data_IF_566028031073
#
_entry.id   IF_566028031073
#
_cell.length_a   1.000
_cell.length_b   1.000
_cell.length_c   1.000
_cell.angle_alpha   90.00
_cell.angle_beta   90.00
_cell.angle_gamma   90.00
#
_symmetry.space_group_name_H-M   'P 1'
#
loop_
_entity.id
_entity.type
_entity.pdbx_description
1 polymer ?
#
# COMPACT_ATOMS: atom_id res chain seq x y z
N UNK A 1 30.08 103.93 -20.77
CA UNK A 1 29.02 103.04 -20.16
C UNK A 1 29.64 102.28 -19.29
N UNK A 2 29.13 101.80 -18.29
CA UNK A 2 29.08 100.67 -17.09
C UNK A 2 28.97 99.54 -17.75
N UNK A 3 30.11 98.59 -18.17
CA UNK A 3 31.15 98.15 -16.48
C UNK A 3 29.92 97.43 -15.60
N UNK A 4 30.11 95.95 -15.91
CA UNK A 4 31.23 94.80 -15.39
C UNK A 4 30.53 93.75 -16.75
N UNK A 5 31.02 92.68 -17.09
CA UNK A 5 32.27 92.64 -16.62
C UNK A 5 32.33 90.60 -15.53
N UNK A 6 33.43 89.61 -15.71
CA UNK A 6 34.98 89.51 -16.87
C UNK A 6 35.10 88.28 -17.05
N UNK A 7 36.80 88.35 -17.78
CA UNK A 7 37.93 87.30 -17.72
C UNK A 7 37.44 85.79 -17.70
N UNK A 8 37.87 85.10 -18.68
CA UNK A 8 38.53 83.36 -18.52
C UNK A 8 38.20 83.06 -19.56
N UNK A 9 39.47 82.78 -20.60
CA UNK A 9 40.29 81.63 -20.65
C UNK A 9 40.07 80.35 -21.33
N UNK A 10 41.05 80.11 -22.57
CA UNK A 10 41.40 79.02 -22.56
C UNK A 10 40.30 77.87 -23.10
N UNK A 11 39.74 77.94 -24.51
CA UNK A 11 39.33 76.63 -25.03
C UNK A 11 40.53 75.72 -25.08
N UNK A 12 40.88 75.13 -24.09
CA UNK A 12 41.72 73.69 -24.30
C UNK A 12 40.66 72.88 -24.65
N UNK A 13 40.39 71.98 -25.59
CA UNK A 13 39.68 71.45 -26.39
C UNK A 13 39.42 70.33 -25.88
N UNK A 14 39.09 69.25 -24.66
CA UNK A 14 38.77 68.67 -24.36
C UNK A 14 38.51 67.14 -24.84
N UNK A 15 39.26 66.60 -25.83
CA UNK A 15 39.01 65.51 -26.71
C UNK A 15 38.72 64.55 -25.62
N UNK A 16 37.68 64.57 -25.27
CA UNK A 16 37.40 62.99 -24.71
C UNK A 16 37.59 62.21 -25.72
N UNK A 17 38.23 61.59 -25.84
CA UNK A 17 38.54 60.22 -26.50
C UNK A 17 37.72 59.07 -25.77
N UNK A 18 36.72 59.16 -26.62
CA UNK A 18 35.96 57.95 -26.66
C UNK A 18 36.51 56.67 -26.89
N UNK A 19 37.41 56.07 -25.90
CA UNK A 19 38.19 54.68 -26.07
C UNK A 19 37.13 54.01 -26.45
N UNK A 20 36.32 53.39 -27.70
CA UNK A 20 36.04 52.42 -27.78
C UNK A 20 36.66 51.38 -26.51
N UNK A 21 35.72 50.87 -25.56
CA UNK A 21 35.95 49.86 -24.03
C UNK A 21 35.62 48.74 -25.32
N UNK A 22 36.61 47.83 -25.14
CA UNK A 22 36.22 46.31 -26.04
C UNK A 22 35.87 45.84 -24.95
N UNK A 23 35.25 44.52 -25.12
CA UNK A 23 34.42 43.73 -24.42
C UNK A 23 35.42 42.66 -24.22
N UNK A 24 35.28 42.28 -22.66
CA UNK A 24 36.34 41.12 -22.25
C UNK A 24 35.83 39.54 -23.42
N UNK A 25 36.17 39.33 -24.68
CA UNK A 25 36.13 38.15 -25.26
C UNK A 25 35.92 36.48 -24.20
N UNK A 26 35.03 35.55 -24.85
CA UNK A 26 34.68 34.83 -24.15
C UNK A 26 35.62 33.86 -23.35
N UNK A 27 36.73 33.58 -23.80
CA UNK A 27 38.50 32.86 -23.52
C UNK A 27 38.46 33.76 -21.92
N UNK A 28 38.16 34.84 -21.85
CA UNK A 28 38.81 35.11 -20.67
C UNK A 28 37.85 35.30 -19.55
N UNK A 29 36.73 34.34 -19.08
CA UNK A 29 36.01 34.14 -18.89
C UNK A 29 35.84 32.48 -18.18
N UNK A 30 36.41 31.98 -17.02
CA UNK A 30 36.39 30.73 -16.45
C UNK A 30 35.72 29.86 -15.91
N UNK A 31 34.96 29.04 -15.98
CA UNK A 31 33.93 28.43 -15.41
C UNK A 31 34.51 27.01 -14.59
N UNK A 32 34.01 26.81 -13.43
CA UNK A 32 33.82 25.93 -12.71
C UNK A 32 32.84 25.70 -11.45
N UNK A 33 33.17 24.71 -10.80
CA UNK A 33 32.64 24.04 -9.46
C UNK A 33 31.23 23.68 -10.30
N UNK A 34 31.19 23.00 -11.05
CA UNK A 34 29.92 21.55 -11.93
C UNK A 34 28.92 20.56 -10.21
N UNK A 35 28.09 21.67 -9.94
CA UNK A 35 27.51 21.15 -8.80
C UNK A 35 25.91 20.46 -9.52
N UNK A 36 25.82 19.28 -9.45
CA UNK A 36 24.71 18.46 -10.18
C UNK A 36 24.06 17.87 -8.63
N UNK A 37 21.93 17.98 -8.38
CA UNK A 37 21.80 17.85 -7.20
C UNK A 37 20.64 17.91 -7.47
N UNK A 38 19.47 16.76 -7.19
CA UNK A 38 20.34 15.27 -6.44
C UNK A 38 21.49 15.03 -7.45
N UNK A 39 22.00 13.31 -7.58
CA UNK A 39 22.72 12.94 -8.15
C UNK A 39 21.63 11.79 -8.53
N UNK A 40 20.99 11.47 -7.56
CA UNK A 40 20.14 10.13 -7.98
C UNK A 40 18.60 10.83 -7.60
N UNK A 41 17.47 10.90 -8.65
CA UNK A 41 16.47 11.34 -8.67
C UNK A 41 15.24 10.35 -9.59
N UNK A 42 13.90 10.36 -8.73
CA UNK A 42 13.00 10.01 -9.37
C UNK A 42 12.29 10.43 -11.05
N UNK A 43 12.38 10.08 -11.50
CA UNK A 43 11.51 10.60 -13.46
C UNK A 43 10.33 10.99 -13.11
N UNK A 44 10.19 12.30 -13.44
CA UNK A 44 9.27 13.57 -13.41
C UNK A 44 9.34 14.43 -12.38
N UNK A 45 10.88 14.45 -11.23
CA UNK A 45 11.52 15.45 -10.64
C UNK A 45 12.66 16.08 -10.61
N UNK A 46 12.61 17.31 -10.65
CA UNK A 46 14.13 18.02 -11.05
C UNK A 46 15.43 17.84 -10.59
N UNK A 47 15.96 17.79 -11.43
CA UNK A 47 17.66 17.72 -11.04
C UNK A 47 18.01 19.12 -11.33
N UNK A 48 18.67 20.19 -10.48
CA UNK A 48 19.34 21.35 -10.72
C UNK A 48 21.03 21.19 -11.04
N UNK A 49 21.30 21.43 -12.06
CA UNK A 49 22.96 21.55 -12.23
C UNK A 49 23.17 23.12 -12.80
N UNK A 50 24.22 23.05 -11.57
CA UNK A 50 24.77 24.58 -11.60
C UNK A 50 26.26 24.74 -11.79
N UNK A 51 27.10 25.80 -11.84
CA UNK A 51 28.34 25.88 -11.96
C UNK A 51 28.61 27.39 -11.58
N UNK A 52 29.78 27.86 -11.17
CA UNK A 52 30.35 29.16 -11.17
C UNK A 52 30.64 29.77 -12.45
N UNK A 53 30.86 31.20 -12.52
CA UNK A 53 31.45 31.59 -13.88
C UNK A 53 32.06 33.01 -13.54
N UNK A 54 33.22 32.78 -13.68
CA UNK A 54 33.74 34.33 -13.16
C UNK A 54 34.95 34.94 -14.52
N UNK A 55 34.30 36.03 -14.82
CA UNK A 55 35.27 37.07 -15.29
C UNK A 55 36.90 37.80 -15.38
N UNK A 56 37.61 36.49 -15.55
CA UNK A 56 39.23 37.07 -14.96
C UNK A 56 39.69 38.16 -16.35
N UNK A 57 39.28 38.55 -17.19
CA UNK A 57 39.43 39.55 -17.30
C UNK A 57 40.18 40.76 -17.01
N UNK A 58 39.84 41.94 -18.16
CA UNK A 58 40.22 43.30 -17.53
C UNK A 58 39.28 44.27 -18.36
N UNK A 59 38.24 43.79 -19.29
CA UNK A 59 37.39 44.73 -19.08
C UNK A 59 35.83 43.95 -18.79
N UNK A 60 34.04 44.39 -18.93
CA UNK A 60 33.17 44.13 -18.94
C UNK A 60 32.91 43.03 -20.29
N UNK A 61 32.14 42.16 -19.92
CA UNK A 61 31.99 41.16 -20.85
C UNK A 61 30.60 40.45 -20.65
N UNK A 62 30.38 39.34 -22.10
CA UNK A 62 29.38 38.82 -21.82
C UNK A 62 29.69 37.12 -22.33
N UNK A 63 29.03 36.17 -21.69
CA UNK A 63 29.54 34.76 -22.15
C UNK A 63 28.07 34.23 -22.27
N UNK A 64 27.60 33.35 -23.01
CA UNK A 64 26.88 32.35 -23.27
C UNK A 64 27.44 30.80 -22.55
N UNK A 65 26.48 30.42 -21.86
CA UNK A 65 26.71 28.94 -21.12
C UNK A 65 25.65 28.19 -21.45
N UNK A 66 25.96 26.66 -21.97
CA UNK A 66 25.76 26.18 -22.76
C UNK A 66 25.18 24.95 -21.27
N UNK A 67 24.11 24.18 -21.05
CA UNK A 67 23.88 22.72 -20.61
C UNK A 67 23.42 22.20 -21.57
N UNK A 68 24.22 21.00 -21.61
CA UNK A 68 23.71 19.97 -22.22
C UNK A 68 23.68 18.71 -21.63
N UNK A 69 22.82 17.94 -22.20
CA UNK A 69 22.28 16.69 -21.48
C UNK A 69 22.13 14.98 -22.52
N UNK A 70 22.86 14.39 -22.31
CA UNK A 70 23.27 13.35 -23.31
C UNK A 70 23.91 13.91 -24.35
N UNK A 71 24.20 15.26 -24.53
CA UNK A 71 25.03 15.97 -25.90
C UNK A 71 23.74 16.30 -26.71
N UNK A 72 22.73 16.89 -26.29
CA UNK A 72 21.64 17.52 -26.79
C UNK A 72 21.56 18.90 -25.51
N UNK A 73 21.72 20.11 -25.98
CA UNK A 73 21.61 21.15 -25.45
C UNK A 73 19.98 21.42 -24.99
N UNK A 74 20.05 21.18 -23.34
CA UNK A 74 18.87 21.58 -22.38
C UNK A 74 18.50 23.14 -22.52
N UNK A 75 19.66 23.74 -22.52
CA UNK A 75 19.39 25.39 -21.63
C UNK A 75 20.92 26.01 -22.29
N UNK A 76 20.27 26.91 -22.30
CA UNK A 76 21.61 28.12 -22.48
C UNK A 76 21.45 29.60 -21.45
N UNK A 77 22.30 29.99 -21.22
CA UNK A 77 22.38 31.39 -20.17
C UNK A 77 23.39 32.16 -20.55
N UNK A 78 22.68 33.80 -20.56
CA UNK A 78 24.04 34.75 -21.04
C UNK A 78 24.48 35.46 -19.94
N UNK A 79 25.31 35.33 -19.14
CA UNK A 79 25.71 36.11 -17.79
C UNK A 79 26.70 37.38 -18.32
N UNK A 80 26.65 38.22 -17.30
CA UNK A 80 27.67 39.79 -17.97
C UNK A 80 28.04 40.18 -17.02
N UNK A 81 29.55 40.37 -16.81
CA UNK A 81 30.18 40.00 -15.34
C UNK A 81 31.31 41.48 -15.61
N UNK A 82 31.48 42.01 -14.65
CA UNK A 82 32.84 43.15 -14.73
C UNK A 82 33.88 42.52 -14.35
N UNK A 83 34.85 43.11 -14.94
CA UNK A 83 36.26 41.93 -13.97
C UNK A 83 36.54 41.74 -12.62
N UNK A 84 36.67 40.42 -12.40
CA UNK A 84 36.78 40.01 -10.92
C UNK A 84 35.74 39.50 -10.40
N UNK A 85 34.09 39.82 -11.24
CA UNK A 85 32.85 39.36 -10.77
C UNK A 85 32.83 37.99 -11.06
N UNK A 86 32.12 37.40 -10.07
CA UNK A 86 31.76 35.71 -10.38
C UNK A 86 29.97 35.99 -10.22
N UNK A 87 29.27 35.26 -10.72
CA UNK A 87 27.90 34.35 -10.93
C UNK A 87 28.02 33.07 -10.59
N UNK A 88 26.89 32.49 -9.86
CA UNK A 88 26.66 30.61 -10.07
C UNK A 88 25.07 30.95 -10.92
N UNK A 89 25.74 30.38 -11.98
CA UNK A 89 24.37 29.82 -13.07
C UNK A 89 23.88 28.53 -12.83
N UNK A 90 22.34 28.32 -13.10
CA UNK A 90 21.81 27.21 -12.76
C UNK A 90 20.73 27.01 -13.29
N UNK A 91 20.49 25.74 -13.77
CA UNK A 91 19.52 25.07 -14.75
C UNK A 91 18.57 23.75 -13.75
N UNK A 92 18.22 23.63 -14.40
CA UNK A 92 16.89 22.74 -14.01
C UNK A 92 16.07 21.63 -15.27
N UNK A 93 16.56 20.34 -15.14
CA UNK A 93 16.29 19.29 -15.86
C UNK A 93 15.01 18.54 -15.28
N UNK A 94 14.01 17.79 -15.64
CA UNK A 94 13.59 16.66 -15.90
C UNK A 94 13.32 15.45 -16.00
N UNK A 95 13.96 14.74 -15.69
CA UNK A 95 14.13 12.94 -16.61
C UNK A 95 12.75 12.45 -17.01
N UNK A 96 12.29 12.36 -18.06
CA UNK A 96 11.35 11.53 -17.61
C UNK A 96 11.45 10.39 -18.61
N UNK A 97 12.86 9.49 -18.46
CA UNK A 97 13.26 8.20 -18.98
C UNK A 97 14.20 7.73 -17.92
N UNK A 98 13.98 6.45 -17.19
CA UNK A 98 14.80 5.65 -16.12
C UNK A 98 16.09 5.38 -16.48
N UNK A 99 17.27 6.11 -16.52
CA UNK A 99 18.90 5.71 -16.89
C UNK A 99 19.67 6.75 -16.36
N UNK A 100 20.86 6.31 -16.07
CA UNK A 100 22.10 7.83 -16.25
C UNK A 100 21.90 8.44 -17.31
N UNK A 101 21.94 9.82 -17.12
CA UNK A 101 22.64 10.85 -17.93
C UNK A 101 23.77 11.97 -18.12
N UNK A 102 24.55 12.06 -18.65
CA UNK A 102 25.44 12.67 -19.05
C UNK A 102 25.29 14.08 -18.82
N UNK A 103 25.75 15.18 -18.40
CA UNK A 103 25.94 16.04 -18.60
C UNK A 103 26.92 17.03 -18.77
N UNK A 104 26.78 17.85 -19.38
CA UNK A 104 27.80 18.89 -19.84
C UNK A 104 27.51 20.22 -19.75
N UNK A 105 28.65 20.83 -19.44
CA UNK A 105 28.45 22.87 -18.86
C UNK A 105 29.91 23.21 -19.75
N UNK A 106 29.74 24.19 -20.10
CA UNK A 106 31.04 24.77 -20.73
C UNK A 106 32.72 24.04 -20.50
N UNK A 107 32.29 22.59 -21.34
CA UNK A 107 33.71 21.81 -20.88
C UNK A 107 33.74 21.15 -19.32
N UNK A 108 32.86 21.63 -18.66
CA UNK A 108 32.62 20.86 -17.33
C UNK A 108 31.57 19.56 -17.37
N UNK A 109 32.41 18.16 -17.06
CA UNK A 109 31.45 17.11 -16.84
C UNK A 109 30.98 16.51 -15.64
N UNK A 110 29.68 16.08 -15.74
CA UNK A 110 29.17 15.07 -14.59
C UNK A 110 28.01 14.28 -15.22
N UNK A 111 27.08 13.66 -14.45
CA UNK A 111 25.97 12.41 -14.69
C UNK A 111 25.11 12.71 -13.47
N UNK A 112 23.71 12.27 -13.69
CA UNK A 112 22.82 12.13 -12.97
C UNK A 112 22.46 10.46 -12.98
N UNK A 113 21.58 10.15 -12.06
CA UNK A 113 20.53 8.72 -12.09
C UNK A 113 19.25 8.89 -12.01
N UNK A 114 18.52 8.62 -13.18
CA UNK A 114 16.92 8.75 -13.03
C UNK A 114 16.35 7.27 -12.71
N UNK A 115 15.72 7.18 -11.75
CA UNK A 115 15.27 5.52 -11.28
C UNK A 115 13.50 5.84 -11.71
N UNK A 116 12.88 4.78 -12.09
CA UNK A 116 11.45 4.91 -11.87
C UNK A 116 11.08 4.81 -10.61
N UNK A 117 9.79 4.93 -9.78
CA UNK A 117 9.11 5.25 -8.67
C UNK A 117 9.07 3.34 -8.37
N UNK A 118 9.32 3.04 -7.26
CA UNK A 118 9.15 1.41 -7.05
C UNK A 118 8.02 0.97 -6.98
N UNK A 119 7.72 0.09 -7.40
CA UNK A 119 6.20 -0.26 -7.21
C UNK A 119 6.48 -1.24 -5.70
N UNK A 120 5.00 -1.58 -5.91
CA UNK A 120 5.05 -2.40 -4.69
C UNK A 120 4.59 -3.54 -4.81
N UNK A 121 5.90 -4.65 -3.70
CA UNK A 121 5.92 -6.30 -3.66
C UNK A 121 4.84 -6.90 -2.48
N UNK A 122 3.44 -6.83 -3.37
CA UNK A 122 2.36 -6.82 -2.01
C UNK A 122 2.36 -8.73 -2.40
N UNK A 123 2.46 -9.41 -1.27
CA UNK A 123 2.66 -10.63 -1.44
C UNK A 123 1.34 -11.40 -0.21
N UNK A 124 0.53 -12.09 -0.36
CA UNK A 124 -0.61 -13.05 -0.12
C UNK A 124 -0.10 -14.34 0.80
N UNK A 125 -0.28 -14.46 1.92
CA UNK A 125 0.54 -15.65 3.11
C UNK A 125 -0.26 -16.43 4.07
N UNK A 126 0.04 -16.87 4.70
CA UNK A 126 -0.70 -17.63 5.55
C UNK A 126 -1.83 -17.65 5.65
N UNK A 127 -2.96 -18.67 4.90
CA UNK A 127 -4.18 -19.10 4.44
C UNK A 127 -4.38 -19.89 5.81
N UNK A 128 -5.30 -19.25 6.69
CA UNK A 128 -6.03 -19.80 7.70
C UNK A 128 -7.71 -20.23 7.51
N UNK A 129 -8.11 -21.55 7.84
CA UNK A 129 -9.35 -21.63 8.03
C UNK A 129 -9.96 -22.02 9.42
N UNK A 130 -11.02 -21.42 10.01
CA UNK A 130 -11.85 -22.00 11.06
C UNK A 130 -12.72 -21.31 11.36
N UNK A 131 -13.64 -22.84 11.97
CA UNK A 131 -13.15 -24.01 12.18
C UNK A 131 -13.56 -24.87 11.07
N UNK A 132 -12.27 -26.04 10.67
CA UNK A 132 -12.41 -26.92 9.96
C UNK A 132 -13.50 -28.10 9.47
N UNK A 133 -13.94 -28.29 10.98
CA UNK A 133 -15.33 -28.91 10.90
C UNK A 133 -16.18 -28.41 11.30
N UNK A 134 -17.07 -27.45 10.94
CA UNK A 134 -18.24 -26.46 11.44
C UNK A 134 -19.68 -27.52 11.38
N UNK A 135 -20.15 -26.62 11.90
CA UNK A 135 -21.93 -27.49 11.99
C UNK A 135 -21.98 -26.97 10.67
N UNK A 136 -23.19 -27.39 9.92
CA UNK A 136 -24.20 -26.74 9.11
C UNK A 136 -24.75 -25.62 9.33
N UNK A 137 -24.71 -24.34 9.11
CA UNK A 137 -25.77 -23.05 9.56
C UNK A 137 -24.06 -22.08 10.54
N UNK A 138 -22.91 -22.88 10.73
CA UNK A 138 -21.71 -21.88 11.39
C UNK A 138 -21.16 -21.43 10.49
N UNK A 139 -20.32 -20.22 11.33
CA UNK A 139 -19.82 -19.35 10.71
C UNK A 139 -17.96 -19.84 10.24
N UNK A 140 -17.58 -19.52 9.42
CA UNK A 140 -16.19 -20.57 8.97
C UNK A 140 -15.57 -18.81 8.48
N UNK A 141 -14.54 -18.61 9.50
CA UNK A 141 -13.62 -17.50 8.98
C UNK A 141 -12.71 -18.00 8.27
N UNK A 142 -11.87 -17.53 6.93
CA UNK A 142 -11.17 -17.48 6.22
C UNK A 142 -10.31 -16.65 6.33
N UNK A 143 -9.40 -16.62 6.04
CA UNK A 143 -8.37 -15.30 6.41
C UNK A 143 -6.75 -15.59 5.73
N UNK A 144 -6.24 -14.63 5.18
CA UNK A 144 -4.79 -14.56 5.03
C UNK A 144 -4.06 -13.53 5.34
N UNK A 145 -2.92 -13.00 5.24
CA UNK A 145 -1.83 -12.03 5.75
C UNK A 145 -1.47 -11.39 4.50
N UNK A 146 -1.51 -10.24 4.28
CA UNK A 146 -1.34 -9.37 2.76
C UNK A 146 -0.30 -8.40 3.71
N UNK A 147 0.68 -8.70 2.89
CA UNK A 147 2.24 -7.63 2.88
C UNK A 147 2.95 -6.51 2.30
N UNK A 148 2.92 -5.68 2.05
CA UNK A 148 3.80 -4.80 1.28
C UNK A 148 5.22 -4.68 2.09
N UNK A 149 6.04 -5.60 1.09
CA UNK A 149 7.35 -5.90 1.57
C UNK A 149 8.12 -4.94 1.29
N UNK A 150 8.09 -4.34 0.08
CA UNK A 150 9.06 -3.08 -0.74
C UNK A 150 8.37 -2.30 -1.66
N UNK A 151 9.09 -1.08 -1.92
CA UNK A 151 8.59 -0.15 -2.77
C UNK A 151 7.45 0.83 -2.52
N UNK A 152 6.68 1.35 -3.04
CA UNK A 152 5.65 2.53 -2.48
C UNK A 152 4.51 1.76 -1.74
N UNK A 153 3.88 2.71 -1.57
CA UNK A 153 2.30 2.23 -1.09
C UNK A 153 1.37 1.39 -2.49
N UNK A 154 0.88 0.43 -2.55
CA UNK A 154 0.42 0.07 -2.94
C UNK A 154 -1.25 -0.58 -2.87
N UNK A 155 -1.87 -1.02 -3.71
CA UNK A 155 -3.44 -1.39 -3.32
C UNK A 155 -3.28 -2.86 -4.31
N UNK A 156 -4.01 -3.40 -3.51
CA UNK A 156 -4.58 -5.03 -3.77
C UNK A 156 -5.79 -5.71 -3.06
N UNK A 157 -6.28 -6.57 -4.71
CA UNK A 157 -7.44 -6.72 -4.19
C UNK A 157 -7.32 -8.30 -4.28
N UNK A 158 -7.80 -9.18 -2.64
CA UNK A 158 -8.07 -10.59 -2.39
C UNK A 158 -9.16 -10.86 -2.87
N UNK A 159 -8.78 -12.01 -3.67
CA UNK A 159 -10.19 -12.71 -4.58
C UNK A 159 -10.16 -14.25 -3.69
N UNK A 160 -11.30 -14.63 -2.93
CA UNK A 160 -12.19 -15.13 -2.45
C UNK A 160 -12.60 -16.20 -3.64
N UNK A 161 -12.47 -17.64 -3.97
CA UNK A 161 -13.00 -17.96 -4.62
C UNK A 161 -12.56 -19.70 -4.54
N UNK A 162 -13.49 -20.75 -5.35
CA UNK A 162 -14.07 -22.70 -4.96
C UNK A 162 -15.15 -22.19 -4.47
N UNK A 163 -16.02 -23.24 -3.60
CA UNK A 163 -17.23 -23.04 -3.22
C UNK A 163 -18.15 -21.81 -2.98
N UNK A 164 -16.84 -21.04 -2.56
CA UNK A 164 -17.16 -19.46 -2.30
C UNK A 164 -16.68 -18.62 -2.95
N UNK A 165 -17.79 -17.22 -2.82
CA UNK A 165 -17.00 -15.53 -4.02
C UNK A 165 -17.04 -14.77 -3.09
N UNK A 166 -15.93 -13.99 -2.85
CA UNK A 166 -15.77 -12.22 -2.49
C UNK A 166 -14.68 -12.15 -2.75
N UNK A 167 -14.38 -10.56 -2.47
CA UNK A 167 -13.06 -9.92 -2.66
C UNK A 167 -13.11 -8.52 -1.66
N UNK A 168 -12.41 -8.08 -1.29
CA UNK A 168 -11.67 -7.12 -0.35
C UNK A 168 -10.58 -6.70 -0.79
N UNK A 169 -10.48 -5.12 -0.89
CA UNK A 169 -9.05 -4.42 -1.84
C UNK A 169 -8.92 -3.88 -0.63
N UNK A 170 -7.63 -4.15 -0.06
CA UNK A 170 -6.37 -3.47 0.70
C UNK A 170 -5.41 -2.36 0.00
N UNK A 171 -5.12 -1.10 1.09
CA UNK A 171 -3.58 -0.62 0.51
C UNK A 171 -3.39 -0.51 1.42
N UNK A 172 -1.54 -0.69 1.04
CA UNK A 172 -0.77 -1.38 2.05
C UNK A 172 0.27 0.18 2.07
N UNK A 173 0.68 0.83 3.11
CA UNK A 173 2.66 1.35 2.99
C UNK A 173 3.68 0.71 2.82
N UNK A 174 4.85 0.79 2.73
CA UNK A 174 5.87 -0.08 2.70
C UNK A 174 5.92 -0.62 3.95
N UNK A 175 6.49 -1.96 3.95
CA UNK A 175 6.62 -2.72 5.45
C UNK A 175 5.01 -3.26 6.14
N UNK A 176 4.46 -2.63 5.42
CA UNK A 176 2.59 -2.82 6.18
C UNK A 176 2.25 -4.33 5.61
N UNK A 177 1.53 -4.58 6.95
CA UNK A 177 0.61 -6.04 7.09
C UNK A 177 -0.27 -5.77 7.57
N UNK A 178 -1.74 -6.45 6.55
CA UNK A 178 -2.68 -6.68 7.11
C UNK A 178 -3.24 -7.81 6.93
N UNK A 179 -4.20 -8.40 7.95
CA UNK A 179 -5.37 -9.71 7.80
C UNK A 179 -6.17 -9.08 6.67
N UNK A 180 -7.02 -10.03 5.73
CA UNK A 180 -7.62 -10.04 5.18
C UNK A 180 -8.35 -11.26 5.49
N UNK A 181 -9.96 -11.18 6.17
CA UNK A 181 -10.87 -12.16 6.39
C UNK A 181 -12.09 -11.93 5.46
N UNK A 182 -12.63 -13.54 4.99
CA UNK A 182 -13.89 -13.47 4.99
C UNK A 182 -14.63 -14.33 6.02
N UNK A 183 -16.11 -14.30 5.89
CA UNK A 183 -17.01 -15.13 6.78
C UNK A 183 -17.61 -15.61 5.72
N UNK A 184 -18.27 -16.72 5.97
CA UNK A 184 -18.92 -17.85 5.25
C UNK A 184 -19.42 -18.51 6.06
N UNK A 185 -20.71 -19.03 5.52
CA UNK A 185 -21.69 -20.09 5.85
C UNK A 185 -22.16 -21.39 5.12
N UNK A 186 -22.09 -22.65 5.38
CA UNK A 186 -22.17 -23.64 4.33
C UNK A 186 -23.59 -24.34 5.30
N UNK A 187 -24.23 -23.97 3.76
CA UNK A 187 -25.93 -24.96 4.19
C UNK A 187 -26.16 -25.87 4.28
N UNK A 188 -25.16 -27.03 3.66
CA UNK A 188 -25.46 -27.95 3.29
C UNK A 188 -24.03 -28.89 3.77
N UNK A 189 -24.20 -30.30 4.45
CA UNK A 189 -23.26 -30.86 4.89
C UNK A 189 -22.44 -31.66 3.71
N UNK A 190 -21.22 -31.35 3.85
CA UNK A 190 -19.80 -31.65 2.37
C UNK A 190 -18.55 -31.15 2.63
N UNK A 191 -17.81 -31.63 2.05
CA UNK A 191 -16.44 -30.33 1.70
C UNK A 191 -16.27 -29.77 1.27
N UNK A 192 -15.89 -28.78 1.29
CA UNK A 192 -15.71 -27.31 0.64
C UNK A 192 -14.33 -26.66 0.44
N UNK A 193 -13.85 -26.07 -1.13
CA UNK A 193 -13.29 -25.91 -1.15
C UNK A 193 -13.18 -24.13 -1.68
N UNK A 194 -11.76 -24.00 -0.66
CA UNK A 194 -11.19 -22.78 -0.72
C UNK A 194 -9.81 -22.44 -1.70
N UNK A 195 -10.22 -21.39 -2.41
CA UNK A 195 -8.51 -20.20 -2.62
C UNK A 195 -9.28 -19.17 -2.15
N UNK A 196 -7.64 -18.62 -1.99
CA UNK A 196 -7.31 -16.99 -1.45
C UNK A 196 -6.07 -16.77 -2.33
N UNK A 197 -6.53 -16.13 -3.26
CA UNK A 197 -5.39 -15.27 -4.50
C UNK A 197 -4.33 -16.59 -5.02
N UNK A 198 -4.92 -18.11 -4.88
CA UNK A 198 -4.20 -18.66 -5.56
C UNK A 198 -3.41 -20.12 -4.29
N UNK A 199 -3.83 -18.97 -3.25
CA UNK A 199 -3.72 -19.95 -1.92
C UNK A 199 -4.91 -21.10 -1.74
N UNK A 200 -4.93 -22.62 -1.64
CA UNK A 200 -5.70 -23.31 -1.76
C UNK A 200 -6.24 -24.01 0.06
N UNK A 201 -7.31 -24.38 0.34
CA UNK A 201 -7.38 -25.24 1.44
C UNK A 201 -8.62 -25.73 1.32
N UNK A 202 -9.38 -26.18 2.30
CA UNK A 202 -10.48 -27.00 2.45
C UNK A 202 -10.91 -27.05 4.16
N UNK A 203 -12.13 -26.97 3.92
CA UNK A 203 -12.92 -27.94 5.46
C UNK A 203 -14.17 -28.87 5.19
N UNK A 204 -14.66 -28.97 6.10
CA UNK A 204 -15.39 -30.44 6.05
C UNK A 204 -17.18 -29.82 6.90
N UNK A 205 -17.95 -29.35 6.29
CA UNK A 205 -19.32 -28.87 7.07
C UNK A 205 -20.19 -30.18 7.23
N UNK A 206 -20.41 -30.63 8.54
CA UNK A 206 -20.87 -31.83 9.23
C UNK A 206 -22.40 -31.26 9.20
N UNK A 207 -23.72 -32.20 9.36
CA UNK A 207 -25.00 -31.99 9.49
C UNK A 207 -25.40 -31.57 10.95
N UNK A 208 -26.41 -30.58 11.15
CA UNK A 208 -26.66 -30.55 12.72
C UNK A 208 -27.84 -31.21 13.27
N UNK A 209 -27.19 -32.11 13.59
CA UNK A 209 -27.37 -33.15 14.48
C UNK A 209 -28.45 -32.85 15.28
N UNK A 210 -29.53 -33.84 15.10
CA UNK A 210 -31.09 -33.78 15.84
C UNK A 210 -30.63 -34.82 16.90
N UNK A 211 -31.31 -34.90 18.23
CA UNK A 211 -31.91 -35.56 18.77
C UNK A 211 -33.15 -36.08 18.60
N UNK A 212 -33.34 -37.29 18.64
CA UNK A 212 -34.59 -38.24 18.12
C UNK A 212 -34.98 -39.07 18.95
N UNK A 213 -35.43 -40.01 19.96
CA UNK A 213 -35.99 -40.79 20.62
C UNK A 213 -37.07 -41.69 20.47
N UNK A 214 -36.25 -43.14 20.13
CA UNK A 214 -37.42 -44.39 20.71
C UNK A 214 -37.66 -44.51 22.06
N UNK A 215 -38.87 -44.74 22.73
CA UNK A 215 -39.42 -45.02 23.56
C UNK A 215 -40.14 -46.37 24.09
N UNK A 216 -39.78 -47.27 24.71
CA UNK A 216 -40.18 -48.50 25.07
C UNK A 216 -40.85 -48.32 26.47
N UNK A 217 -41.97 -48.80 26.53
CA UNK A 217 -42.89 -48.73 28.10
C UNK A 217 -43.26 -50.26 28.30
N UNK A 218 -43.13 -50.68 29.86
CA UNK A 218 -43.82 -52.18 30.21
C UNK A 218 -44.39 -51.91 31.53
N UNK A 219 -45.36 -52.44 32.22
CA UNK A 219 -45.60 -52.60 33.73
C UNK A 219 -45.54 -53.96 34.00
N UNK A 220 -44.66 -54.16 35.18
CA UNK A 220 -44.15 -55.34 35.72
C UNK A 220 -45.00 -55.89 36.54
N UNK A 221 -45.89 -55.30 37.36
CA UNK A 221 -47.17 -56.35 37.64
C UNK A 221 -48.45 -55.62 37.18
N UNK A 222 -49.32 -56.21 36.43
CA UNK A 222 -50.36 -56.17 35.66
C UNK A 222 -51.45 -55.90 36.22
N UNK A 223 -51.46 -56.73 37.62
CA UNK A 223 -52.68 -57.08 38.00
C UNK A 223 -52.52 -56.77 40.06
N UNK A 224 -51.87 -55.54 40.09
CA UNK A 224 -51.97 -55.10 41.28
C UNK A 224 -53.31 -55.28 42.39
N UNK A 225 -53.54 -55.32 43.12
CA UNK A 225 -54.70 -55.03 43.94
C UNK A 225 -55.02 -53.98 44.56
N UNK A 226 -55.83 -53.75 45.37
CA UNK A 226 -56.05 -52.96 46.16
C UNK A 226 -55.49 -52.06 46.91
N UNK A 227 -54.74 -50.86 47.34
CA UNK A 227 -53.80 -50.27 48.10
C UNK A 227 -52.75 -50.67 47.51
N UNK A 228 -52.33 -51.53 46.30
CA UNK A 228 -50.82 -51.57 45.92
C UNK A 228 -50.55 -50.52 44.83
N UNK A 229 -49.14 -50.23 44.38
CA UNK A 229 -48.92 -49.46 43.66
C UNK A 229 -48.41 -50.39 42.24
N UNK A 230 -48.87 -49.14 40.78
CA UNK A 230 -48.68 -50.35 39.58
C UNK A 230 -46.79 -50.22 39.48
N UNK A 231 -46.32 -50.69 39.22
CA UNK A 231 -44.76 -51.01 39.01
C UNK A 231 -44.41 -50.58 37.40
N UNK A 232 -44.03 -50.09 36.76
CA UNK A 232 -43.62 -50.04 35.37
C UNK A 232 -42.53 -49.01 35.41
N UNK A 233 -41.46 -49.74 33.61
CA UNK A 233 -40.45 -49.03 33.58
C UNK A 233 -40.35 -48.03 32.00
N UNK A 234 -40.05 -47.10 31.66
CA UNK A 234 -39.93 -46.37 30.50
C UNK A 234 -38.07 -46.70 29.94
N UNK A 235 -37.85 -46.87 29.03
CA UNK A 235 -36.60 -47.08 28.43
C UNK A 235 -36.48 -46.07 27.26
N UNK A 236 -35.99 -45.10 27.08
CA UNK A 236 -35.36 -43.90 26.07
C UNK A 236 -34.26 -44.42 25.54
N UNK A 237 -34.08 -44.46 24.22
CA UNK A 237 -33.01 -44.63 23.61
C UNK A 237 -32.90 -43.47 22.61
N UNK A 238 -31.86 -42.52 22.32
CA UNK A 238 -31.33 -41.76 21.82
C UNK A 238 -30.59 -42.41 20.33
N UNK A 239 -31.88 -42.45 19.60
CA UNK A 239 -31.68 -42.83 17.59
C UNK A 239 -30.99 -41.86 16.93
N UNK A 240 -31.18 -40.61 17.41
CA UNK A 240 -30.68 -39.29 17.13
C UNK A 240 -29.32 -39.12 16.73
N UNK A 241 -29.18 -38.29 16.30
CA UNK A 241 -27.40 -37.48 15.86
C UNK A 241 -26.99 -36.78 16.88
N UNK A 242 -27.62 -36.04 17.93
CA UNK A 242 -27.06 -35.28 18.73
C UNK A 242 -27.51 -35.77 20.09
N UNK A 243 -26.95 -35.13 21.07
CA UNK A 243 -27.32 -35.70 22.81
C UNK A 243 -28.42 -35.05 22.68
N UNK A 244 -29.34 -35.20 23.43
CA UNK A 244 -30.43 -34.74 24.06
C UNK A 244 -31.49 -35.02 25.26
N UNK A 245 -32.11 -34.20 26.53
CA UNK A 245 -32.26 -34.55 27.39
C UNK A 245 -34.06 -34.63 27.27
N UNK A 246 -34.88 -35.54 26.68
CA UNK A 246 -36.24 -35.24 26.68
C UNK A 246 -37.03 -35.08 27.56
N UNK A 247 -37.78 -34.25 27.40
CA UNK A 247 -39.06 -33.92 28.60
C UNK A 247 -39.96 -34.98 28.88
N UNK A 248 -39.97 -35.59 30.27
CA UNK A 248 -40.84 -36.64 30.30
C UNK A 248 -42.09 -36.27 30.80
N UNK A 249 -43.70 -36.54 30.23
CA UNK A 249 -44.62 -35.79 30.95
C UNK A 249 -45.67 -37.31 31.33
N UNK A 250 -46.17 -37.13 32.77
CA UNK A 250 -46.95 -38.15 32.80
C UNK A 250 -48.35 -37.83 33.27
N UNK A 251 -49.21 -38.62 33.04
CA UNK A 251 -50.54 -38.49 32.89
C UNK A 251 -51.31 -39.60 33.35
N UNK A 252 -52.81 -39.25 34.48
CA UNK A 252 -53.19 -39.69 34.56
C UNK A 252 -54.82 -39.66 34.47
N UNK A 253 -55.60 -40.37 33.69
CA UNK A 253 -56.54 -40.20 33.72
C UNK A 253 -57.08 -39.20 32.55
N UNK A 254 -55.76 -39.23 31.82
CA UNK A 254 -55.77 -38.02 30.82
C UNK A 254 -55.56 -36.73 31.42
N UNK A 255 -55.56 -36.84 33.07
CA UNK A 255 -55.11 -35.05 33.50
C UNK A 255 -53.23 -35.31 33.39
N UNK A 256 -53.30 -34.04 33.21
CA UNK A 256 -51.59 -34.14 33.44
C UNK A 256 -51.30 -34.19 35.24
N UNK A 257 -50.24 -34.69 35.25
CA UNK A 257 -49.67 -34.81 36.74
C UNK A 257 -48.32 -33.96 36.94
N UNK A 258 -47.17 -34.77 36.31
CA UNK A 258 -45.68 -34.07 36.66
C UNK A 258 -45.28 -34.11 35.72
N UNK A 259 -43.90 -33.67 35.44
CA UNK A 259 -43.31 -33.79 34.59
C UNK A 259 -41.59 -33.81 35.03
N UNK A 260 -40.99 -34.82 34.08
CA UNK A 260 -39.39 -34.64 34.90
C UNK A 260 -38.37 -34.38 33.31
N UNK A 261 -37.56 -33.71 33.49
CA UNK A 261 -36.43 -34.04 32.16
C UNK A 261 -35.43 -35.32 32.53
N UNK A 262 -34.95 -35.91 31.69
CA UNK A 262 -33.67 -36.98 31.85
C UNK A 262 -32.51 -36.18 31.60
N UNK A 263 -31.66 -36.82 32.38
CA UNK A 263 -29.78 -36.54 31.99
C UNK A 263 -30.23 -36.64 30.39
N UNK A 264 -29.33 -35.84 29.74
CA UNK A 264 -28.61 -35.71 28.35
C UNK A 264 -28.38 -37.23 28.14
N UNK A 265 -29.03 -37.94 26.63
CA UNK A 265 -29.04 -39.52 26.90
C UNK A 265 -28.04 -38.88 24.89
N UNK A 266 -26.91 -39.48 25.19
CA UNK A 266 -26.01 -40.06 23.85
C UNK A 266 -26.14 -40.37 22.78
N UNK A 267 -26.01 -40.42 21.23
CA UNK A 267 -26.79 -41.01 20.60
C UNK A 267 -26.06 -42.52 20.80
N UNK A 268 -27.15 -43.66 20.64
CA UNK A 268 -26.54 -45.11 20.77
C UNK A 268 -27.20 -46.02 21.52
#
# INVERSE_FOLDING_TARGET
VVIVGGLGLGLAGVVVMAALARAAPPDEFEVSDLIISPYEVQIGYPVSISCLVENIGTEIGSKTIICEVDGAIVAEQIVTLAPGESEVVTFEVTPEVAKTYSVSVDGLYGSFEATEMPVADIRVENLVISPTEPMVGEIVTISVTVTNIEGEAGSHTVYLAGDFRAEQTVTLTPGESKVVSFEVTPDIAKAYSVSVDGLHGSFVATEIGVPAYSVALGVLNMTPKVDEYVEWWVDITNIGTAPGAPTIKWYRDGSYSYSSVSPSIEPG
#
